data_IF_778715366121
#
_entry.id   IF_778715366121
#
_cell.length_a   1.000
_cell.length_b   1.000
_cell.length_c   1.000
_cell.angle_alpha   90.00
_cell.angle_beta   90.00
_cell.angle_gamma   90.00
#
_symmetry.space_group_name_H-M   'P 1'
#
loop_
_entity.id
_entity.type
_entity.pdbx_description
1 polymer ?
#
# COMPACT_ATOMS: atom_id res chain seq x y z
N UNK A 1 16.78 8.73 -18.93
CA UNK A 1 17.12 8.82 -17.35
C UNK A 1 17.30 7.98 -17.05
N UNK A 2 18.78 7.52 -17.03
CA UNK A 2 19.39 6.33 -16.37
C UNK A 2 19.75 6.21 -15.33
N UNK A 3 19.40 7.66 -14.57
CA UNK A 3 19.93 7.41 -13.00
C UNK A 3 19.02 6.97 -12.07
N UNK A 4 17.50 7.46 -12.12
CA UNK A 4 16.65 6.92 -12.00
C UNK A 4 16.55 5.44 -12.04
N UNK A 5 16.90 5.18 -12.99
CA UNK A 5 16.16 3.43 -12.97
C UNK A 5 17.35 2.69 -12.71
N UNK A 6 18.29 3.04 -12.46
CA UNK A 6 19.80 2.61 -11.82
C UNK A 6 19.88 2.54 -10.72
N UNK A 7 19.08 3.49 -9.58
CA UNK A 7 19.07 3.56 -8.81
C UNK A 7 17.73 3.69 -7.26
N UNK A 8 16.72 3.30 -8.55
CA UNK A 8 15.36 2.76 -7.45
C UNK A 8 14.99 1.60 -8.32
N UNK A 9 15.22 0.53 -7.06
CA UNK A 9 15.14 -0.67 -7.59
C UNK A 9 13.26 -0.64 -7.56
N UNK A 10 13.49 -1.46 -9.52
CA UNK A 10 11.70 -1.77 -9.40
C UNK A 10 10.87 -2.23 -8.62
N UNK A 11 10.97 -2.90 -7.77
CA UNK A 11 10.42 -3.13 -6.28
C UNK A 11 10.67 -2.62 -5.14
N UNK A 12 10.29 -1.50 -4.62
CA UNK A 12 10.39 -1.32 -2.90
C UNK A 12 9.83 -2.03 -2.15
N UNK A 13 10.33 -2.66 -1.43
CA UNK A 13 9.65 -3.58 -0.52
C UNK A 13 9.42 -2.35 1.57
N UNK A 14 8.35 -3.13 1.67
CA UNK A 14 7.54 -2.76 2.95
C UNK A 14 6.90 -4.06 3.95
N UNK A 15 7.94 -4.07 5.17
CA UNK A 15 7.51 -5.42 6.08
C UNK A 15 6.60 -4.12 6.87
N UNK A 16 5.27 -5.16 6.96
CA UNK A 16 4.44 -4.52 7.97
C UNK A 16 3.51 -6.03 8.78
N UNK A 17 3.09 -5.32 10.07
CA UNK A 17 2.43 -6.36 10.78
C UNK A 17 1.03 -6.92 10.21
N UNK A 18 0.91 -7.80 9.77
CA UNK A 18 -0.43 -7.95 9.47
C UNK A 18 -1.62 -8.07 10.63
N UNK A 19 -2.59 -7.53 9.95
CA UNK A 19 -3.73 -7.34 11.17
C UNK A 19 -4.32 -8.94 11.44
N UNK A 20 -4.04 -9.37 12.51
CA UNK A 20 -4.52 -10.69 12.80
C UNK A 20 -6.26 -10.72 12.66
N UNK A 21 -7.29 -10.48 11.67
CA UNK A 21 -8.50 -11.48 12.02
C UNK A 21 -8.55 -12.35 12.99
N UNK A 22 -8.68 -12.51 13.81
CA UNK A 22 -9.52 -13.40 14.56
C UNK A 22 -10.89 -13.01 13.87
N UNK A 23 -11.24 -14.27 12.84
CA UNK A 23 -12.20 -14.63 12.27
C UNK A 23 -13.47 -14.73 13.35
N UNK A 24 -13.96 -13.43 13.36
CA UNK A 24 -15.16 -13.17 14.97
C UNK A 24 -16.02 -14.53 14.19
N UNK A 25 -15.17 -15.36 14.73
CA UNK A 25 -16.22 -16.77 15.20
C UNK A 25 -17.96 -15.85 15.25
N UNK A 26 -18.61 -15.63 14.04
CA UNK A 26 -20.02 -15.15 13.99
C UNK A 26 -20.65 -15.88 15.20
N UNK A 27 -20.88 -15.50 16.32
CA UNK A 27 -21.27 -16.39 17.32
C UNK A 27 -22.68 -16.00 16.79
N UNK A 28 -23.32 -16.82 16.27
CA UNK A 28 -24.87 -17.17 16.08
C UNK A 28 -25.43 -16.79 16.88
N UNK A 29 -25.89 -15.25 17.39
CA UNK A 29 -26.93 -15.26 17.96
C UNK A 29 -27.98 -15.09 17.99
N UNK A 30 -28.62 -16.63 18.17
CA UNK A 30 -30.04 -17.48 17.87
C UNK A 30 -30.96 -16.61 18.48
N UNK A 31 -31.67 -15.91 17.63
CA UNK A 31 -32.80 -14.92 18.07
C UNK A 31 -32.73 -14.06 16.94
N UNK A 32 -34.23 -14.05 16.15
CA UNK A 32 -34.84 -13.43 15.53
C UNK A 32 -34.54 -13.94 13.85
N UNK A 33 -35.80 -14.75 13.36
CA UNK A 33 -36.54 -14.86 12.12
C UNK A 33 -35.69 -14.87 11.08
N UNK A 34 -35.94 -16.21 9.73
CA UNK A 34 -35.40 -16.09 8.75
C UNK A 34 -34.92 -15.38 8.12
N UNK A 35 -35.95 -14.08 7.54
CA UNK A 35 -36.14 -13.08 6.58
C UNK A 35 -35.22 -12.34 7.64
N UNK A 36 -34.92 -11.73 8.71
CA UNK A 36 -33.87 -10.88 9.13
C UNK A 36 -32.25 -11.62 8.64
N UNK A 37 -32.47 -12.84 9.01
CA UNK A 37 -31.20 -13.45 8.23
C UNK A 37 -30.98 -13.45 6.79
N UNK A 38 -31.49 -13.48 6.24
CA UNK A 38 -31.08 -13.01 4.23
C UNK A 38 -31.16 -11.63 4.45
N UNK A 39 -31.30 -10.87 5.24
CA UNK A 39 -30.87 -9.36 5.25
C UNK A 39 -29.56 -9.25 5.69
N UNK A 40 -29.03 -9.60 6.47
CA UNK A 40 -28.16 -9.64 7.45
C UNK A 40 -27.13 -10.03 6.37
N UNK A 41 -27.36 -11.09 5.94
CA UNK A 41 -26.37 -12.14 4.72
C UNK A 41 -25.83 -11.01 3.60
N UNK A 42 -27.37 -10.73 2.99
CA UNK A 42 -26.91 -9.60 2.27
C UNK A 42 -26.14 -8.06 2.34
N UNK A 43 -26.43 -8.17 3.68
CA UNK A 43 -25.50 -6.63 4.11
C UNK A 43 -24.35 -6.61 4.28
N UNK A 44 -23.71 -8.35 5.11
CA UNK A 44 -22.33 -8.50 5.09
C UNK A 44 -21.43 -9.12 3.74
N UNK A 45 -22.18 -9.65 2.68
CA UNK A 45 -21.88 -10.11 1.37
C UNK A 45 -21.27 -8.49 0.78
N UNK A 46 -21.13 -7.49 0.85
CA UNK A 46 -21.21 -6.18 0.58
C UNK A 46 -19.76 -5.49 0.91
N UNK A 47 -18.98 -5.75 2.11
CA UNK A 47 -18.14 -5.01 2.67
C UNK A 47 -16.95 -6.83 2.40
N UNK A 48 -15.72 -6.58 1.56
CA UNK A 48 -14.60 -7.45 1.59
C UNK A 48 -13.93 -6.84 2.91
N UNK A 49 -13.69 -7.71 3.97
CA UNK A 49 -13.12 -7.40 5.04
C UNK A 49 -11.78 -7.58 4.64
N UNK A 50 -11.17 -6.99 4.18
CA UNK A 50 -9.61 -7.40 3.55
C UNK A 50 -8.80 -8.18 4.77
N UNK A 51 -8.76 -9.41 4.37
CA UNK A 51 -8.28 -10.22 5.18
C UNK A 51 -6.98 -10.18 4.90
N UNK A 52 -6.19 -9.09 4.49
CA UNK A 52 -4.80 -8.59 4.61
C UNK A 52 -4.39 -7.09 5.05
N UNK A 53 -5.23 -6.73 5.86
CA UNK A 53 -4.97 -5.43 6.51
C UNK A 53 -3.82 -5.30 7.16
N UNK A 54 -2.76 -4.53 7.00
CA UNK A 54 -1.87 -4.34 8.23
C UNK A 54 -1.88 -3.08 9.11
N UNK A 55 -1.31 -3.33 10.46
CA UNK A 55 -1.01 -2.47 10.95
C UNK A 55 -0.24 -0.79 10.77
N UNK A 56 -0.82 -0.02 10.76
CA UNK A 56 -0.16 1.32 10.15
C UNK A 56 -0.72 1.53 9.06
N UNK A 57 -0.22 2.20 8.29
CA UNK A 57 0.02 2.41 6.89
C UNK A 57 1.28 2.58 5.86
N UNK A 58 1.29 2.50 4.77
CA UNK A 58 2.61 2.93 4.00
C UNK A 58 1.50 4.41 3.02
N UNK A 59 2.21 4.89 3.49
CA UNK A 59 1.96 6.80 2.74
C UNK A 59 2.66 7.09 1.64
N UNK A 60 2.27 8.03 0.57
CA UNK A 60 3.19 8.74 -0.22
C UNK A 60 4.75 9.17 0.55
N UNK A 61 4.82 9.93 1.80
CA UNK A 61 5.68 10.10 2.48
C UNK A 61 6.77 9.01 3.00
N UNK A 62 6.19 7.89 3.15
CA UNK A 62 7.51 6.76 3.20
C UNK A 62 7.92 5.80 1.94
N UNK A 63 7.13 6.21 0.94
CA UNK A 63 7.65 6.11 -0.21
C UNK A 63 8.77 6.85 -0.72
N UNK A 64 8.19 8.55 -0.34
CA UNK A 64 9.50 9.34 -0.98
C UNK A 64 10.97 9.21 -0.53
N UNK A 65 10.60 9.01 1.21
CA UNK A 65 11.67 8.55 1.94
C UNK A 65 12.31 7.56 2.04
N UNK A 66 11.91 6.41 1.49
CA UNK A 66 12.90 5.46 0.84
C UNK A 66 13.31 5.39 -0.28
N UNK A 67 12.32 5.75 -1.44
CA UNK A 67 13.60 6.37 -2.68
C UNK A 67 14.68 7.76 -1.97
N UNK A 68 14.91 8.36 -1.67
CA UNK A 68 15.39 9.41 -0.92
C UNK A 68 16.51 8.55 -0.63
N UNK A 69 16.51 7.34 0.47
CA UNK A 69 17.17 6.82 0.84
C UNK A 69 18.23 5.95 -0.02
N UNK A 70 17.82 5.88 -1.17
CA UNK A 70 18.07 4.84 -2.24
C UNK A 70 18.98 5.83 -3.18
N UNK A 71 18.80 6.59 -3.33
CA UNK A 71 19.13 8.42 -4.24
C UNK A 71 20.26 8.56 -3.31
N UNK A 72 20.39 8.25 -1.60
CA UNK A 72 21.61 9.07 -1.32
C UNK A 72 22.77 8.66 -1.42
N UNK A 73 22.94 7.43 -1.99
CA UNK A 73 24.09 6.77 -2.46
C UNK A 73 25.03 7.39 -3.31
N UNK A 74 24.41 8.03 -4.27
CA UNK A 74 25.31 9.42 -5.09
C UNK A 74 24.63 10.58 -4.99
N UNK A 75 25.40 11.52 -5.38
CA UNK A 75 25.63 13.14 -5.00
C UNK A 75 24.81 13.50 -6.38
N UNK A 76 24.62 12.97 -7.03
CA UNK A 76 23.93 13.53 -8.45
C UNK A 76 22.52 13.21 -8.05
N UNK A 77 22.26 12.22 -7.74
CA UNK A 77 20.86 12.04 -7.61
C UNK A 77 20.04 11.80 -5.89
N UNK A 78 21.06 12.56 -5.42
CA UNK A 78 21.09 12.66 -4.28
C UNK A 78 20.46 14.24 -4.36
N UNK A 79 20.79 15.37 -4.86
CA UNK A 79 20.28 16.94 -5.38
C UNK A 79 18.30 16.66 -5.85
N UNK A 80 18.37 15.82 -6.06
CA UNK A 80 16.75 15.21 -6.61
C UNK A 80 15.89 15.70 -5.47
N UNK A 81 15.12 16.82 -5.55
CA UNK A 81 13.89 17.32 -4.66
C UNK A 81 12.59 16.51 -4.72
N UNK A 82 12.65 15.21 -3.83
CA UNK A 82 11.19 14.63 -4.25
C UNK A 82 10.73 14.49 -3.13
N UNK A 83 9.04 15.18 -3.38
CA UNK A 83 7.75 15.39 -2.39
C UNK A 83 6.56 14.42 -2.70
N UNK A 84 6.15 14.33 -1.46
CA UNK A 84 4.66 13.42 -1.51
C UNK A 84 3.68 13.81 -2.98
N UNK A 85 4.01 14.65 -3.58
CA UNK A 85 3.24 15.23 -4.73
C UNK A 85 3.49 14.67 -6.04
N UNK A 86 5.08 14.62 -5.98
CA UNK A 86 5.42 13.49 -6.90
C UNK A 86 4.96 11.47 -6.89
N UNK A 87 4.23 11.73 -6.20
CA UNK A 87 3.64 9.96 -5.75
C UNK A 87 2.52 9.92 -6.13
N UNK A 88 2.07 9.02 -7.18
CA UNK A 88 0.81 8.92 -7.86
C UNK A 88 0.46 7.28 -7.53
N UNK A 89 0.00 7.25 -7.00
CA UNK A 89 -1.02 5.50 -7.34
C UNK A 89 -1.97 5.48 -8.25
N UNK A 90 -1.30 4.55 -9.39
CA UNK A 90 -1.30 3.66 -10.50
C UNK A 90 -2.57 2.80 -10.25
N UNK A 91 -2.55 1.62 -9.10
CA UNK A 91 -3.33 0.35 -9.25
C UNK A 91 -3.01 -0.07 -7.54
N UNK A 92 -4.29 -0.47 -7.40
CA UNK A 92 -4.30 -1.03 -6.28
C UNK A 92 -5.68 -1.45 -5.61
N UNK A 93 -6.51 -2.56 -6.10
CA UNK A 93 -7.69 -3.45 -5.98
C UNK A 93 -8.63 -2.64 -4.92
N UNK A 94 -9.30 -2.06 -6.21
CA UNK A 94 -10.70 -1.43 -5.40
C UNK A 94 -11.05 -0.01 -5.67
N UNK A 95 -10.09 0.86 -5.07
CA UNK A 95 -10.28 2.82 -5.18
C UNK A 95 -9.65 3.53 -5.80
N UNK A 96 -10.11 4.57 -6.06
CA UNK A 96 -10.03 5.35 -7.13
C UNK A 96 -8.48 5.77 -7.22
N UNK A 97 -8.17 5.47 -8.55
CA UNK A 97 -6.86 6.25 -9.26
C UNK A 97 -6.30 7.72 -9.14
N UNK A 98 -4.64 8.10 -8.44
CA UNK A 98 -4.40 9.22 -8.69
C UNK A 98 -4.37 10.32 -7.81
N UNK A 99 -4.60 9.65 -6.79
CA UNK A 99 -4.94 10.08 -5.34
C UNK A 99 -3.59 10.66 -3.86
N UNK A 100 -2.55 11.17 -4.10
CA UNK A 100 -1.30 11.60 -3.35
C UNK A 100 -1.47 11.28 -1.21
N UNK A 101 -3.32 11.92 -1.19
CA UNK A 101 -3.56 11.34 0.19
C UNK A 101 -3.54 9.81 0.47
N UNK A 102 -3.45 9.18 -0.81
CA UNK A 102 -3.62 7.43 -0.58
C UNK A 102 -2.83 6.91 0.57
N UNK A 103 -3.19 6.38 1.66
CA UNK A 103 -2.02 5.31 2.22
C UNK A 103 -3.17 3.90 1.63
N UNK A 104 -1.60 2.70 1.68
CA UNK A 104 -1.91 1.52 1.85
C UNK A 104 -1.85 1.23 3.21
N UNK A 105 -2.90 0.17 3.28
CA UNK A 105 -3.33 -0.39 4.81
C UNK A 105 -3.26 -2.23 4.36
N UNK A 106 -2.94 -2.67 3.24
CA UNK A 106 -3.05 -3.70 2.86
C UNK A 106 -1.39 -4.35 2.24
N UNK A 107 -1.56 -5.64 3.12
CA UNK A 107 -0.15 -6.92 1.81
C UNK A 107 -0.78 -7.09 0.84
N UNK A 108 0.26 -6.60 -0.12
CA UNK A 108 0.32 -7.02 -1.69
C UNK A 108 1.23 -6.33 -2.43
N UNK A 109 1.09 -6.20 -3.80
CA UNK A 109 1.96 -5.16 -4.96
C UNK A 109 1.29 -4.19 -5.06
N UNK A 110 1.60 -3.43 -5.53
CA UNK A 110 0.71 -1.64 -5.76
C UNK A 110 1.82 -1.33 -6.85
N UNK A 111 0.76 -0.49 -7.44
CA UNK A 111 2.06 0.12 -8.09
C UNK A 111 1.33 1.68 -8.37
N UNK A 112 3.26 2.26 -8.53
CA UNK A 112 3.17 3.37 -8.24
C UNK A 112 3.99 4.16 -8.95
N UNK A 113 3.64 5.63 -9.68
CA UNK A 113 4.27 6.51 -10.82
C UNK A 113 5.29 7.69 -9.86
N UNK A 114 6.09 7.71 -10.22
CA UNK A 114 6.91 8.61 -9.57
C UNK A 114 7.20 9.83 -10.60
N UNK A 115 6.98 10.72 -9.87
CA UNK A 115 7.17 11.95 -11.39
C UNK A 115 8.22 13.10 -10.91
N UNK A 116 9.50 12.66 -11.04
CA UNK A 116 10.58 13.05 -10.39
C UNK A 116 10.60 14.80 -11.11
N UNK A 117 10.74 15.94 -10.64
CA UNK A 117 11.35 17.62 -11.16
C UNK A 117 12.19 17.53 -11.69
N UNK A 118 12.38 18.06 -13.47
CA UNK A 118 12.88 17.99 -14.49
C UNK A 118 13.00 16.47 -15.26
N UNK A 119 12.22 15.57 -14.65
CA UNK A 119 11.90 14.72 -15.91
C UNK A 119 10.69 14.86 -16.57
N UNK A 120 11.15 14.27 -18.24
CA UNK A 120 10.26 14.34 -19.03
C UNK A 120 8.88 13.05 -18.76
N UNK A 121 9.35 12.26 -18.06
CA UNK A 121 8.91 10.74 -17.56
C UNK A 121 8.56 10.46 -16.52
N UNK A 122 7.31 10.23 -16.06
CA UNK A 122 7.24 9.22 -14.75
C UNK A 122 7.98 7.89 -15.29
N UNK A 123 8.25 7.67 -13.88
CA UNK A 123 8.69 6.27 -13.23
C UNK A 123 7.58 5.31 -13.10
N UNK A 124 7.34 4.08 -13.29
CA UNK A 124 6.90 3.33 -12.32
C UNK A 124 7.31 2.11 -11.77
N UNK A 125 6.88 1.91 -10.32
CA UNK A 125 7.61 1.17 -9.82
C UNK A 125 6.61 0.20 -8.76
N UNK A 126 6.83 -0.91 -8.23
CA UNK A 126 6.09 -1.67 -7.56
C UNK A 126 6.12 -1.77 -6.43
N UNK A 127 5.56 -1.35 -5.31
CA UNK A 127 5.48 -1.22 -4.04
C UNK A 127 4.88 -2.45 -3.41
N UNK A 128 5.78 -3.31 -2.90
CA UNK A 128 5.35 -4.09 -2.29
C UNK A 128 5.36 -4.64 -0.91
N UNK A 129 4.21 -4.84 -0.48
CA UNK A 129 3.61 -4.71 1.14
C UNK A 129 3.97 -6.54 1.49
N UNK A 130 4.71 -6.87 2.70
CA UNK A 130 4.96 -8.19 3.07
C UNK A 130 4.56 -8.29 4.58
N UNK A 131 3.82 -9.69 5.41
CA UNK A 131 4.26 -9.52 6.43
C UNK A 131 5.65 -9.25 7.29
N UNK A 132 5.97 -8.95 7.84
CA UNK A 132 7.01 -8.77 8.81
C UNK A 132 7.29 -10.26 9.44
N UNK A 133 7.77 -10.89 9.00
CA UNK A 133 8.61 -12.40 9.71
C UNK A 133 8.82 -12.09 11.42
N UNK A 134 7.91 -12.92 12.08
CA UNK A 134 7.97 -12.42 13.59
C UNK A 134 9.11 -13.14 13.86
N UNK A 135 9.91 -12.20 14.34
CA UNK A 135 11.40 -12.70 14.65
C UNK A 135 11.30 -13.49 16.03
N UNK A 136 11.42 -14.73 16.23
CA UNK A 136 11.42 -15.84 17.20
C UNK A 136 12.74 -15.00 18.00
N UNK A 137 12.01 -14.97 19.30
CA UNK A 137 13.20 -14.67 20.29
C UNK A 137 13.47 -15.49 21.66
#
# INVERSE_FOLDING_TARGET
MELLDTFIPSTIDFARQPIEHEHGDAKRRYGSSESADMLSAAALARTPKDANGIYGSVSAGDIVATVKRALAHNDEAARVLLTESNIRFVDGHGHAEGDSSRVLKQLGSFAVEIQVPGAETAITRTIRIRPKAAVET
#
